data_IF_158876694412
#
_entry.id   IF_158876694412
#
_cell.length_a   1.000
_cell.length_b   1.000
_cell.length_c   1.000
_cell.angle_alpha   90.00
_cell.angle_beta   90.00
_cell.angle_gamma   90.00
#
_symmetry.space_group_name_H-M   'P 1'
#
loop_
_entity.id
_entity.type
_entity.pdbx_description
1 polymer ?
#
# COMPACT_ATOMS: atom_id res chain seq x y z
N UNK A 1 -35.36 35.92 14.43
CA UNK A 1 -34.63 34.76 14.60
C UNK A 1 -34.20 34.33 13.10
N UNK A 2 -32.76 34.27 13.67
CA UNK A 2 -31.40 34.35 12.21
C UNK A 2 -30.71 32.67 12.55
N UNK A 3 -31.82 32.04 11.59
CA UNK A 3 -31.17 30.37 11.20
C UNK A 3 -30.02 30.62 10.76
N UNK A 4 -28.68 30.37 11.75
CA UNK A 4 -27.58 30.01 11.32
C UNK A 4 -27.64 28.37 10.81
N UNK A 5 -27.55 28.35 9.65
CA UNK A 5 -27.18 27.17 8.49
C UNK A 5 -25.34 27.22 9.23
N UNK A 6 -25.69 25.72 10.02
CA UNK A 6 -24.26 25.46 10.23
C UNK A 6 -23.85 24.16 9.16
N UNK A 7 -23.39 24.65 8.09
CA UNK A 7 -22.86 23.90 7.14
C UNK A 7 -21.77 22.83 7.78
N UNK A 8 -22.28 21.57 7.86
CA UNK A 8 -21.77 20.23 8.62
C UNK A 8 -20.45 19.79 7.21
N UNK A 9 -19.53 20.65 6.97
CA UNK A 9 -18.13 20.44 6.48
C UNK A 9 -18.24 18.63 6.94
N UNK A 10 -18.96 17.70 5.55
CA UNK A 10 -19.02 16.20 5.34
C UNK A 10 -17.47 15.53 4.87
N UNK A 11 -16.32 16.06 6.17
CA UNK A 11 -15.36 15.26 5.90
C UNK A 11 -15.29 14.18 5.33
N UNK A 12 -15.12 13.86 4.04
CA UNK A 12 -15.18 12.60 3.12
C UNK A 12 -14.58 11.90 3.79
N UNK A 13 -14.91 11.03 4.57
CA UNK A 13 -14.55 9.84 4.88
C UNK A 13 -14.08 8.70 3.94
N UNK A 14 -13.28 8.11 3.75
CA UNK A 14 -12.73 7.37 2.52
C UNK A 14 -13.74 6.18 2.62
N UNK A 15 -14.29 5.50 1.63
CA UNK A 15 -15.20 4.22 1.71
C UNK A 15 -14.61 3.34 2.40
N UNK A 16 -13.44 3.58 2.89
CA UNK A 16 -12.17 2.66 2.99
C UNK A 16 -11.72 1.56 1.91
N UNK A 17 -12.63 1.59 0.32
CA UNK A 17 -12.37 0.26 -0.25
C UNK A 17 -11.71 1.00 -1.84
N UNK A 18 -11.68 0.05 -2.14
CA UNK A 18 -11.15 0.65 -4.00
C UNK A 18 -12.15 0.06 -4.78
N UNK A 19 -12.54 0.81 -5.73
CA UNK A 19 -13.47 0.85 -6.52
C UNK A 19 -13.33 0.63 -7.88
N UNK A 20 -13.65 -0.26 -8.70
CA UNK A 20 -12.97 -0.48 -10.16
C UNK A 20 -13.75 0.53 -10.40
N UNK A 21 -13.24 1.25 -11.78
CA UNK A 21 -13.39 2.40 -12.28
C UNK A 21 -13.03 2.14 -14.03
N UNK A 22 -13.54 3.23 -15.20
CA UNK A 22 -12.97 3.51 -16.17
C UNK A 22 -11.97 3.86 -16.71
N UNK A 23 -11.74 5.31 -15.81
CA UNK A 23 -11.02 6.30 -15.89
C UNK A 23 -10.59 6.76 -14.24
N UNK A 24 -9.42 7.67 -14.35
CA UNK A 24 -8.59 8.15 -13.10
C UNK A 24 -9.82 9.16 -12.56
N UNK A 25 -10.42 9.67 -13.76
CA UNK A 25 -11.26 11.12 -13.42
C UNK A 25 -12.32 10.92 -12.83
N UNK A 26 -12.90 9.57 -12.39
CA UNK A 26 -13.98 9.14 -11.38
C UNK A 26 -13.47 9.36 -10.30
N UNK A 27 -12.22 8.93 -9.73
CA UNK A 27 -11.52 9.61 -8.41
C UNK A 27 -11.95 10.74 -7.74
N UNK A 28 -12.57 10.23 -6.50
CA UNK A 28 -12.77 11.43 -5.64
C UNK A 28 -11.20 11.97 -5.51
N UNK A 29 -11.13 13.25 -5.29
CA UNK A 29 -10.23 14.43 -4.93
C UNK A 29 -9.29 13.73 -3.44
N UNK A 30 -9.60 12.62 -2.63
CA UNK A 30 -8.68 12.13 -1.18
C UNK A 30 -8.77 10.38 -2.30
N UNK A 31 -8.77 10.33 -3.12
CA UNK A 31 -8.45 8.79 -3.14
C UNK A 31 -7.69 8.87 -4.52
N UNK A 32 -6.52 7.72 -4.46
CA UNK A 32 -5.36 7.47 -4.97
C UNK A 32 -6.05 6.62 -6.39
N UNK A 33 -5.69 7.05 -7.91
CA UNK A 33 -5.93 6.33 -8.65
C UNK A 33 -4.80 5.05 -9.15
N UNK A 34 -5.14 3.67 -9.03
CA UNK A 34 -4.24 2.72 -9.11
C UNK A 34 -4.44 1.40 -10.03
N UNK A 35 -3.36 0.49 -10.49
CA UNK A 35 -3.61 -0.11 -11.15
C UNK A 35 -3.79 -1.59 -11.14
N UNK A 36 -4.28 -2.81 -11.18
CA UNK A 36 -3.94 -4.45 -11.09
C UNK A 36 -4.72 -5.32 -11.79
N UNK A 37 -3.78 -6.16 -12.48
CA UNK A 37 -3.90 -6.85 -13.42
C UNK A 37 -5.16 -6.39 -14.61
N UNK A 38 -4.39 -4.99 -15.13
CA UNK A 38 -4.55 -4.52 -15.82
C UNK A 38 -6.03 -3.31 -15.57
N UNK A 39 -6.78 -3.49 -14.80
CA UNK A 39 -7.77 -2.59 -14.40
C UNK A 39 -7.24 -1.45 -13.61
N UNK A 40 -8.33 -0.67 -13.53
CA UNK A 40 -8.36 0.55 -12.84
C UNK A 40 -8.80 0.81 -11.58
N UNK A 41 -8.63 1.36 -10.28
CA UNK A 41 -9.28 1.36 -9.19
C UNK A 41 -9.41 3.03 -8.70
N UNK A 42 -10.26 3.51 -8.37
CA UNK A 42 -10.11 4.67 -7.16
C UNK A 42 -10.17 3.94 -5.55
N UNK A 43 -9.15 4.36 -5.00
CA UNK A 43 -9.00 3.64 -3.60
C UNK A 43 -8.18 4.75 -2.79
N UNK A 44 -9.08 4.48 -1.51
CA UNK A 44 -8.54 5.41 -0.49
C UNK A 44 -7.40 4.67 -0.16
N UNK A 45 -6.25 5.77 0.47
CA UNK A 45 -4.93 6.01 0.81
C UNK A 45 -4.96 5.00 1.82
N UNK A 46 -4.25 4.60 2.47
CA UNK A 46 -3.61 3.41 3.80
C UNK A 46 -2.35 3.56 4.55
N UNK A 47 -2.27 3.80 5.78
CA UNK A 47 -1.47 3.40 6.81
C UNK A 47 -1.11 2.19 7.39
N UNK A 48 -2.36 1.68 7.62
CA UNK A 48 -2.73 0.52 8.00
C UNK A 48 -3.55 -0.68 7.83
N UNK A 49 -4.26 -1.76 8.02
CA UNK A 49 -4.87 -2.51 7.27
C UNK A 49 -6.48 -1.96 8.24
N UNK A 50 -6.42 -2.44 9.26
CA UNK A 50 -7.84 -1.20 10.17
C UNK A 50 -8.04 -0.71 9.56
N UNK A 51 -7.51 0.43 8.65
CA UNK A 51 -7.95 1.60 7.98
C UNK A 51 -8.92 1.49 7.10
N UNK A 52 -8.92 -0.02 6.46
CA UNK A 52 -9.64 -0.40 5.16
C UNK A 52 -10.53 -1.20 5.54
N UNK A 53 -11.56 -1.46 4.99
CA UNK A 53 -12.59 -2.06 5.39
C UNK A 53 -12.67 -3.41 5.06
N UNK A 54 -11.94 -3.91 4.19
CA UNK A 54 -11.26 -5.42 3.98
C UNK A 54 -10.13 -6.05 5.08
N UNK A 55 -9.95 -4.95 5.90
CA UNK A 55 -8.49 -5.32 6.51
C UNK A 55 -7.39 -5.40 5.44
N UNK A 56 -7.34 -4.73 4.34
CA UNK A 56 -6.18 -5.05 3.82
C UNK A 56 -5.65 -3.61 3.26
N UNK A 57 -4.60 -3.26 3.93
CA UNK A 57 -3.53 -2.20 3.13
C UNK A 57 -2.44 -2.69 2.10
N UNK A 58 -2.64 -2.24 1.33
CA UNK A 58 -1.16 -2.89 0.16
C UNK A 58 -0.57 -1.72 -0.93
N UNK A 59 0.60 -1.71 -1.16
CA UNK A 59 1.50 -1.43 -2.47
C UNK A 59 0.77 -1.62 -3.49
N UNK A 60 -0.10 -0.49 -4.46
CA UNK A 60 -0.85 -0.68 -5.61
C UNK A 60 0.30 0.41 -6.68
N UNK A 61 0.74 0.29 -7.92
CA UNK A 61 1.00 1.17 -8.77
C UNK A 61 0.38 2.07 -9.09
N UNK A 62 0.73 3.68 -9.20
CA UNK A 62 -0.24 4.79 -9.74
C UNK A 62 -0.60 4.73 -11.27
N UNK A 63 -1.80 4.72 -11.51
CA UNK A 63 -2.47 4.18 -12.87
C UNK A 63 -2.01 5.55 -13.91
N UNK A 64 -1.76 6.30 -13.54
CA UNK A 64 -1.17 7.86 -14.78
C UNK A 64 0.46 8.18 -14.46
N UNK A 65 0.82 7.74 -12.85
CA UNK A 65 2.50 7.82 -12.51
C UNK A 65 2.93 6.66 -12.09
N UNK A 66 4.09 6.86 -11.91
CA UNK A 66 5.48 5.94 -11.45
C UNK A 66 5.64 5.77 -10.47
N UNK A 67 4.44 5.77 -9.63
CA UNK A 67 4.73 6.47 -8.04
C UNK A 67 3.70 4.26 -7.39
N UNK A 68 4.27 4.22 -6.74
CA UNK A 68 3.70 3.10 -5.50
C UNK A 68 2.56 4.17 -4.12
N UNK A 69 1.74 3.54 -4.43
CA UNK A 69 0.17 3.92 -3.50
C UNK A 69 0.35 3.31 -2.49
N UNK A 70 0.10 3.72 -1.33
CA UNK A 70 -0.36 2.44 -0.20
C UNK A 70 -2.22 2.86 0.07
N UNK A 71 -2.44 1.50 -0.50
CA UNK A 71 -3.98 1.76 -0.63
C UNK A 71 -4.61 1.11 0.12
N UNK A 72 -6.41 1.03 0.40
CA UNK A 72 -6.91 -0.28 0.87
C UNK A 72 -6.91 -0.58 -0.59
N UNK A 73 -7.05 -2.44 -0.59
CA UNK A 73 -6.79 -3.15 -1.80
C UNK A 73 -8.49 -3.09 -1.66
N UNK A 74 -8.53 -3.54 -3.57
CA UNK A 74 -10.29 -4.12 -4.05
C UNK A 74 -10.33 -5.99 -3.42
N UNK A 75 -11.38 -5.73 -2.80
CA UNK A 75 -12.02 -7.31 -2.37
C UNK A 75 -11.12 -8.80 -3.23
N UNK A 76 -11.22 -8.39 -4.56
CA UNK A 76 -11.04 -9.21 -5.47
C UNK A 76 -9.33 -9.34 -5.65
N UNK A 77 -8.28 -8.63 -4.72
CA UNK A 77 -6.88 -9.11 -4.25
C UNK A 77 -7.17 -9.44 -2.83
N UNK A 78 -6.84 -11.35 -2.86
CA UNK A 78 -7.14 -12.01 -1.38
C UNK A 78 -6.17 -11.13 -0.31
N UNK A 79 -6.37 -10.89 0.80
CA UNK A 79 -5.59 -10.94 1.87
C UNK A 79 -4.38 -11.54 1.75
N UNK A 80 -4.29 -12.61 1.70
CA UNK A 80 -3.04 -13.57 1.40
C UNK A 80 -2.07 -13.45 0.74
N UNK A 81 -1.76 -12.21 -0.59
CA UNK A 81 -1.02 -11.65 -1.58
C UNK A 81 0.29 -10.74 -0.60
N UNK A 82 0.13 -11.44 0.81
CA UNK A 82 1.55 -11.88 1.27
C UNK A 82 2.64 -11.29 0.52
N UNK A 83 2.78 -10.22 -0.14
CA UNK A 83 4.40 -9.78 0.11
C UNK A 83 4.78 -8.89 1.36
N UNK A 84 4.17 -8.10 1.12
CA UNK A 84 4.51 -6.64 1.65
C UNK A 84 2.81 -6.11 2.19
N UNK A 85 3.09 -5.68 3.71
CA UNK A 85 2.30 -5.24 4.52
C UNK A 85 2.16 -3.65 5.37
N UNK A 86 1.87 -2.68 4.89
CA UNK A 86 2.76 -1.34 6.02
C UNK A 86 2.12 -1.56 7.39
N UNK A 87 2.89 -1.23 8.14
CA UNK A 87 2.90 -0.62 9.27
C UNK A 87 3.19 0.88 9.46
N UNK A 88 2.08 1.14 10.31
CA UNK A 88 1.81 2.64 11.24
C UNK A 88 2.89 2.53 12.08
N UNK A 89 4.28 2.01 12.51
CA UNK A 89 5.29 2.21 13.29
C UNK A 89 5.91 1.35 12.98
N UNK A 90 7.33 1.30 13.99
CA UNK A 90 8.32 -0.08 13.58
C UNK A 90 7.94 -1.08 13.97
N UNK A 91 8.11 -2.06 13.82
CA UNK A 91 8.10 -2.94 14.10
C UNK A 91 8.30 -3.81 15.48
N UNK A 92 9.19 -3.07 16.15
CA UNK A 92 9.90 -3.52 17.61
C UNK A 92 8.66 -3.07 18.17
N UNK A 93 7.73 -2.28 17.82
CA UNK A 93 6.99 -2.20 18.74
C UNK A 93 5.43 -3.31 18.82
N UNK A 94 5.07 -3.97 19.73
CA UNK A 94 4.24 -5.23 19.31
C UNK A 94 2.87 -5.20 18.86
N UNK A 95 2.48 -4.05 18.64
CA UNK A 95 1.25 -3.65 17.98
C UNK A 95 1.45 -3.70 16.25
N UNK A 96 2.84 -3.11 16.24
CA UNK A 96 3.12 -3.80 14.76
C UNK A 96 3.56 -4.61 14.79
N UNK A 97 3.87 -5.77 15.17
CA UNK A 97 4.82 -6.56 14.61
C UNK A 97 4.46 -7.12 13.59
N UNK A 98 5.40 -7.96 13.20
CA UNK A 98 5.44 -8.54 12.07
C UNK A 98 4.92 -10.57 12.20
N UNK A 99 4.28 -11.06 11.23
CA UNK A 99 3.70 -12.15 11.53
C UNK A 99 5.03 -13.03 11.75
N UNK A 100 4.76 -14.55 11.75
CA UNK A 100 5.97 -15.45 12.12
C UNK A 100 7.07 -15.77 10.60
N UNK A 101 6.31 -15.70 9.55
CA UNK A 101 6.62 -15.85 8.29
C UNK A 101 6.92 -14.80 7.25
N UNK A 102 6.76 -13.29 8.31
CA UNK A 102 7.53 -12.43 7.72
C UNK A 102 8.62 -11.62 8.52
N UNK A 103 9.28 -10.79 7.72
CA UNK A 103 10.24 -9.85 8.11
C UNK A 103 10.29 -8.08 7.98
N UNK A 104 10.20 -7.35 9.43
CA UNK A 104 9.90 -6.07 9.01
C UNK A 104 11.52 -5.58 8.59
N UNK A 105 11.07 -4.64 7.38
CA UNK A 105 12.02 -3.64 6.90
C UNK A 105 11.68 -2.51 6.86
N UNK A 106 12.53 -1.53 6.49
CA UNK A 106 11.87 -0.36 6.90
C UNK A 106 12.58 0.44 5.11
N UNK A 107 11.73 1.80 4.62
CA UNK A 107 11.89 2.71 3.59
C UNK A 107 12.41 3.75 4.28
N UNK A 108 13.99 4.41 4.54
CA UNK A 108 13.96 5.63 5.02
C UNK A 108 14.48 6.70 4.00
N UNK A 109 14.19 6.28 2.90
CA UNK A 109 14.05 6.78 1.52
C UNK A 109 13.16 8.17 1.85
N UNK A 110 12.33 7.79 2.66
CA UNK A 110 11.23 8.91 3.01
C UNK A 110 10.80 9.20 4.07
N UNK A 111 10.78 10.77 4.50
CA UNK A 111 10.34 11.22 6.01
C UNK A 111 9.08 11.79 6.07
N UNK A 112 8.34 10.88 7.03
CA UNK A 112 8.97 10.02 7.68
C UNK A 112 9.04 8.67 7.45
N UNK A 113 10.62 7.94 8.03
CA UNK A 113 10.46 6.27 7.26
C UNK A 113 8.66 5.26 7.59
N UNK A 114 9.00 4.37 6.06
CA UNK A 114 7.98 3.79 5.63
C UNK A 114 8.33 2.42 6.58
N UNK A 115 7.75 2.06 7.74
CA UNK A 115 7.91 0.75 8.27
C UNK A 115 6.80 -0.24 7.25
N UNK A 116 7.20 -1.43 6.92
CA UNK A 116 6.57 -2.79 6.73
C UNK A 116 7.11 -4.16 6.64
N UNK A 117 6.41 -5.14 6.77
CA UNK A 117 6.28 -6.60 6.62
C UNK A 117 6.65 -7.06 5.55
N UNK A 118 7.69 -8.07 5.38
CA UNK A 118 7.30 -8.88 4.01
C UNK A 118 7.98 -10.38 4.05
N UNK A 119 6.86 -11.00 3.10
CA UNK A 119 7.31 -12.39 2.91
C UNK A 119 8.47 -12.87 2.07
N UNK A 120 9.71 -13.55 2.43
CA UNK A 120 10.35 -14.23 2.21
C UNK A 120 10.08 -14.64 0.81
N UNK A 121 11.32 -14.41 -0.10
CA UNK A 121 10.81 -14.79 -1.71
C UNK A 121 12.08 -15.58 -2.53
N UNK A 122 12.26 -16.15 -3.28
CA UNK A 122 13.24 -16.74 -4.30
C UNK A 122 12.68 -16.85 -5.55
N UNK A 123 12.05 -15.65 -5.63
CA UNK A 123 11.91 -15.24 -7.54
C UNK A 123 10.78 -14.06 -7.07
N UNK A 124 10.95 -12.85 -8.26
CA UNK A 124 10.03 -12.14 -8.06
C UNK A 124 8.07 -12.48 -8.66
N UNK A 125 8.24 -13.33 -9.02
CA UNK A 125 6.89 -14.25 -9.44
C UNK A 125 6.06 -14.79 -7.91
N UNK A 126 6.93 -15.23 -7.11
CA UNK A 126 6.21 -14.93 -5.50
C UNK A 126 5.64 -13.75 -5.42
N UNK A 127 6.17 -12.84 -5.23
CA UNK A 127 5.69 -11.34 -5.27
C UNK A 127 4.59 -10.49 -6.01
N UNK A 128 3.13 -10.04 -5.27
CA UNK A 128 2.38 -9.90 -5.73
C UNK A 128 2.79 -8.21 -6.67
N UNK A 129 3.83 -7.62 -5.97
CA UNK A 129 4.48 -6.39 -6.47
C UNK A 129 5.61 -6.40 -7.40
N UNK A 130 5.42 -8.05 -8.03
CA UNK A 130 5.81 -8.76 -9.40
C UNK A 130 7.55 -8.05 -8.85
N UNK A 131 8.28 -8.34 -7.62
CA UNK A 131 9.51 -8.27 -6.97
C UNK A 131 10.47 -8.49 -5.72
N UNK A 132 11.69 -9.60 -6.43
CA UNK A 132 11.70 -9.86 -4.93
C UNK A 132 13.19 -9.15 -4.88
N UNK A 133 13.32 -8.70 -3.70
CA UNK A 133 14.55 -7.86 -3.46
C UNK A 133 15.65 -8.26 -2.49
N UNK A 134 16.78 -8.17 -2.81
CA UNK A 134 17.88 -8.30 -1.84
C UNK A 134 17.62 -7.74 -1.16
N UNK A 135 17.90 -7.40 0.28
CA UNK A 135 18.14 -6.74 0.99
C UNK A 135 19.37 -6.74 1.75
N UNK A 136 20.12 -5.44 1.36
CA UNK A 136 22.19 -5.13 0.93
C UNK A 136 22.65 -5.93 2.29
N UNK A 137 22.16 -5.58 3.83
CA UNK A 137 22.48 -6.03 4.66
C UNK A 137 22.43 -7.73 4.99
N UNK A 138 21.46 -8.52 4.66
CA UNK A 138 20.86 -9.65 5.36
C UNK A 138 21.35 -10.63 4.41
N UNK A 139 21.46 -10.47 2.76
CA UNK A 139 22.18 -11.22 1.74
C UNK A 139 20.47 -12.97 1.88
N UNK A 140 19.09 -12.46 2.38
CA UNK A 140 18.49 -12.79 2.16
C UNK A 140 17.49 -11.93 1.09
N UNK A 141 16.08 -12.67 0.18
CA UNK A 141 15.40 -11.79 -0.43
C UNK A 141 14.19 -11.93 0.25
N UNK A 142 13.41 -10.85 -0.12
CA UNK A 142 11.94 -10.35 0.61
C UNK A 142 11.35 -9.53 -0.58
N UNK A 143 9.96 -9.59 -0.51
CA UNK A 143 8.78 -8.80 -1.17
C UNK A 143 9.14 -7.50 -1.11
N UNK A 144 8.93 -6.57 -2.17
CA UNK A 144 9.53 -5.41 -1.84
C UNK A 144 8.37 -4.82 -2.60
N UNK A 145 7.84 -3.28 -2.04
CA UNK A 145 7.09 -2.85 -2.69
C UNK A 145 7.02 -2.15 -3.94
N UNK A 146 6.26 -1.64 -5.09
CA UNK A 146 6.91 -1.71 -6.43
C UNK A 146 7.74 -0.62 -6.96
N UNK A 147 8.18 0.74 -6.27
CA UNK A 147 9.16 1.49 -6.37
C UNK A 147 10.39 0.56 -5.66
N UNK A 148 10.46 -0.60 -5.25
CA UNK A 148 12.06 -1.08 -5.35
C UNK A 148 12.63 -1.92 -6.72
N UNK A 149 11.57 -1.88 -7.44
CA UNK A 149 11.58 -3.15 -8.62
C UNK A 149 11.78 -2.20 -10.05
N UNK A 150 11.92 -0.77 -10.22
CA UNK A 150 12.17 -0.04 -10.78
C UNK A 150 13.63 0.25 -10.88
N UNK A 151 14.64 -0.34 -11.57
CA UNK A 151 16.00 -0.58 -11.92
C UNK A 151 16.34 1.15 -12.09
N UNK A 152 15.86 2.12 -11.76
CA UNK A 152 16.29 3.67 -11.48
C UNK A 152 16.45 4.03 -10.07
N UNK A 153 16.22 3.34 -9.40
CA UNK A 153 16.11 3.81 -8.03
C UNK A 153 17.50 2.70 -7.19
N UNK A 154 18.11 2.25 -8.28
CA UNK A 154 19.39 1.51 -8.39
C UNK A 154 20.09 1.59 -6.46
N UNK A 155 19.68 0.27 -6.55
CA UNK A 155 19.87 -0.78 -5.43
C UNK A 155 20.78 -1.85 -5.92
N UNK A 156 22.04 -1.55 -6.92
CA UNK A 156 23.22 -2.80 -7.10
C UNK A 156 24.02 -3.18 -6.01
#
# INVERSE_FOLDING_TARGET
>A
MRFIFIAFLLVSCGTGTATRVQSCSECRANEECVTFGGALYCSDPCIVDTQCLNLECGPLPGAEVYRTYWVCLPDEIPSNLGGVRRMGGDCGTPQYACRSDEHCLMDDTVSPPIYFCASGCASSSQCNTGCCYQTVNWGNYFCAPYRYCDSRYGYY
#
